data_IF_775775169869
#
_entry.id   IF_775775169869
#
_cell.length_a   1.000
_cell.length_b   1.000
_cell.length_c   1.000
_cell.angle_alpha   90.00
_cell.angle_beta   90.00
_cell.angle_gamma   90.00
#
_symmetry.space_group_name_H-M   'P 1'
#
loop_
_entity.id
_entity.type
_entity.pdbx_description
1 polymer ?
#
# COMPACT_ATOMS: atom_id res chain seq x y z
N UNK A 1 9.52 21.75 6.50
CA UNK A 1 9.41 21.72 5.33
C UNK A 1 7.40 21.95 4.89
N UNK A 2 7.30 22.52 3.92
CA UNK A 2 6.35 22.53 3.10
C UNK A 2 5.37 21.92 2.11
N UNK A 3 4.37 21.41 1.98
CA UNK A 3 3.90 20.70 1.18
C UNK A 3 3.19 21.34 0.71
N UNK A 4 2.66 21.49 -0.32
CA UNK A 4 1.48 22.76 -1.20
C UNK A 4 0.68 21.46 -1.94
N UNK A 5 -0.47 21.48 -2.12
CA UNK A 5 -1.70 20.56 -2.69
C UNK A 5 -2.51 21.84 -3.34
N UNK A 6 -2.75 21.63 -4.94
CA UNK A 6 -3.34 22.48 -5.54
C UNK A 6 -4.83 22.25 -5.19
N UNK A 7 -5.47 21.05 -4.84
CA UNK A 7 -6.54 21.03 -4.33
C UNK A 7 -6.82 20.56 -2.90
N UNK A 8 -7.77 19.78 -2.73
CA UNK A 8 -7.64 19.22 -1.54
C UNK A 8 -7.12 17.40 -1.27
N UNK A 9 -6.52 17.28 0.02
CA UNK A 9 -5.49 16.22 0.27
C UNK A 9 -6.54 15.31 -0.17
N UNK A 10 -6.27 14.01 -0.92
CA UNK A 10 -7.39 12.92 -1.95
C UNK A 10 -7.76 13.09 -2.90
N UNK A 11 -7.64 14.34 -3.21
CA UNK A 11 -8.45 14.31 -4.64
C UNK A 11 -8.05 13.91 -6.09
N UNK A 12 -6.67 13.34 -6.11
CA UNK A 12 -5.91 13.27 -7.08
C UNK A 12 -6.08 11.56 -6.96
N UNK A 13 -5.01 10.93 -7.42
CA UNK A 13 -4.63 9.76 -7.75
C UNK A 13 -5.17 8.77 -6.01
N UNK A 14 -5.34 9.34 -5.35
CA UNK A 14 -5.38 8.34 -3.67
C UNK A 14 -7.06 8.05 -4.22
N UNK A 15 -7.63 8.78 -4.38
CA UNK A 15 -9.06 9.19 -4.62
C UNK A 15 -9.26 7.57 -5.73
N UNK A 16 -8.50 7.26 -6.40
CA UNK A 16 -8.83 6.03 -7.25
C UNK A 16 -8.40 4.83 -6.42
N UNK A 17 -7.56 5.27 -5.62
CA UNK A 17 -6.77 3.52 -5.02
C UNK A 17 -7.81 2.28 -4.38
N UNK A 18 -7.79 1.14 -4.91
CA UNK A 18 -8.45 0.39 -4.24
C UNK A 18 -8.37 0.12 -3.07
N UNK A 19 -7.18 0.49 -2.34
CA UNK A 19 -6.62 0.31 -0.95
C UNK A 19 -6.06 -0.83 -0.89
N UNK A 20 -5.92 -1.92 -1.61
CA UNK A 20 -5.39 -3.42 -1.64
C UNK A 20 -3.88 -2.99 -0.95
N UNK A 21 -3.60 -3.99 -0.08
CA UNK A 21 -1.89 -4.09 0.16
C UNK A 21 -1.39 -5.40 0.37
N UNK A 22 -0.79 -5.63 -0.99
CA UNK A 22 -0.33 -6.68 -1.29
C UNK A 22 1.56 -6.14 -0.61
N UNK A 23 1.79 -6.84 0.21
CA UNK A 23 2.77 -7.24 0.54
C UNK A 23 4.65 -7.78 -0.12
N UNK A 24 4.08 -9.02 -0.98
CA UNK A 24 4.89 -9.40 -2.01
C UNK A 24 4.52 -8.65 -3.52
N UNK A 25 6.03 -8.89 -3.49
CA UNK A 25 6.15 -8.06 -5.22
C UNK A 25 7.20 -9.13 -6.04
N UNK A 26 7.29 -9.48 -7.10
CA UNK A 26 8.36 -10.23 -7.54
C UNK A 26 9.54 -9.48 -7.64
N UNK A 27 9.82 -8.27 -7.38
CA UNK A 27 10.92 -7.08 -7.15
C UNK A 27 11.46 -6.92 -5.45
N UNK A 28 12.35 -7.43 -5.29
CA UNK A 28 13.06 -7.72 -4.20
C UNK A 28 13.14 -5.76 -3.48
N UNK A 29 13.29 -4.92 -4.46
CA UNK A 29 13.68 -3.70 -3.67
C UNK A 29 12.13 -3.49 -3.73
N UNK A 30 11.12 -3.52 -4.84
CA UNK A 30 9.61 -2.94 -4.82
C UNK A 30 9.00 -3.77 -3.15
N UNK A 31 9.32 -5.45 -3.09
CA UNK A 31 8.96 -6.01 -1.75
C UNK A 31 9.15 -5.00 -0.30
N UNK A 32 11.08 -4.78 -0.74
CA UNK A 32 10.86 -4.50 0.53
C UNK A 32 10.34 -2.90 1.07
N UNK A 33 10.04 -1.89 0.08
CA UNK A 33 9.30 -1.08 0.32
C UNK A 33 7.96 -1.39 0.63
N UNK A 34 7.32 -2.31 -0.41
CA UNK A 34 5.64 -2.79 0.55
C UNK A 34 5.68 -3.03 1.87
N UNK A 35 6.89 -3.59 2.12
CA UNK A 35 6.87 -4.17 3.48
C UNK A 35 7.10 -3.58 4.62
N UNK A 36 7.97 -2.17 4.62
CA UNK A 36 8.26 -1.11 5.18
C UNK A 36 7.00 -0.27 5.07
N UNK A 37 5.91 0.14 3.95
CA UNK A 37 4.59 0.64 4.26
C UNK A 37 4.14 0.15 5.14
N UNK A 38 3.44 -1.33 5.21
CA UNK A 38 2.85 -1.94 6.35
C UNK A 38 3.06 -2.04 7.60
N UNK A 39 4.21 -2.10 7.74
CA UNK A 39 4.63 -1.79 9.08
C UNK A 39 4.56 -0.49 10.15
N UNK A 40 4.56 0.67 8.67
CA UNK A 40 4.45 2.11 9.10
C UNK A 40 2.85 1.98 9.43
N UNK A 41 2.31 1.73 8.54
CA UNK A 41 0.80 1.98 8.47
C UNK A 41 0.12 1.37 9.55
N UNK A 42 0.74 -0.20 10.42
CA UNK A 42 0.31 -0.51 11.78
C UNK A 42 0.44 0.36 12.77
N UNK A 43 1.14 1.36 12.69
CA UNK A 43 1.16 2.24 13.84
C UNK A 43 0.85 3.42 13.73
N UNK A 44 0.37 3.68 12.29
CA UNK A 44 0.21 5.20 12.18
C UNK A 44 -0.76 6.09 12.78
N UNK A 45 -1.51 5.05 12.95
CA UNK A 45 -3.13 5.19 13.85
C UNK A 45 -2.94 5.97 15.50
N UNK A 46 -2.08 4.56 15.76
CA UNK A 46 -1.56 5.06 17.21
C UNK A 46 -0.19 6.31 17.08
N UNK A 47 0.61 6.51 16.36
CA UNK A 47 1.31 7.38 16.61
C UNK A 47 0.44 8.97 16.12
N UNK A 48 -0.98 9.15 15.17
CA UNK A 48 -1.65 10.20 14.79
C UNK A 48 -2.34 10.46 15.80
N UNK A 49 -2.88 9.45 16.16
CA UNK A 49 -4.76 9.16 16.57
C UNK A 49 -5.78 9.58 15.32
N UNK A 50 -4.87 9.35 14.21
CA UNK A 50 -5.87 8.84 13.50
C UNK A 50 -6.48 7.82 12.63
N UNK A 51 -7.01 7.33 12.71
CA UNK A 51 -7.81 6.09 11.81
C UNK A 51 -7.46 6.10 10.85
N UNK A 52 -7.22 4.38 9.90
CA UNK A 52 -5.96 4.51 8.87
C UNK A 52 -7.18 3.31 7.84
N UNK A 53 -8.21 2.55 8.87
CA UNK A 53 -9.15 1.63 8.38
C UNK A 53 -8.09 0.12 8.12
N UNK A 54 -6.80 -0.03 8.46
CA UNK A 54 -6.03 -0.81 8.15
C UNK A 54 -6.89 -2.37 8.64
N UNK A 55 -6.83 -3.36 7.39
CA UNK A 55 -7.60 -4.42 7.85
C UNK A 55 -6.64 -5.92 7.22
N UNK A 56 -5.67 -6.47 8.06
CA UNK A 56 -5.37 -7.18 7.39
C UNK A 56 -5.73 -8.72 7.57
N UNK A 57 -6.57 -9.46 6.42
CA UNK A 57 -7.67 -10.25 5.95
C UNK A 57 -7.12 -11.54 5.49
N UNK A 58 -6.08 -11.20 4.97
CA UNK A 58 -4.94 -12.32 4.00
C UNK A 58 -5.21 -11.96 2.43
N UNK A 59 -5.01 -12.63 1.52
CA UNK A 59 -5.14 -12.82 0.31
C UNK A 59 -4.86 -14.40 -0.06
N UNK A 60 -5.94 -14.40 -1.24
CA UNK A 60 -5.96 -15.93 -1.25
C UNK A 60 -5.63 -15.38 -3.19
N UNK A 61 -5.22 -16.33 -3.92
CA UNK A 61 -4.72 -16.48 -5.53
C UNK A 61 -4.46 -17.64 -5.86
N UNK A 62 -6.12 -17.86 -6.62
CA UNK A 62 -6.22 -19.24 -7.19
C UNK A 62 -5.58 -19.59 -8.51
N UNK A 63 -5.61 -21.21 -8.60
CA UNK A 63 -4.36 -21.64 -9.77
C UNK A 63 -5.71 -23.00 -10.23
N UNK A 64 -6.25 -22.96 -11.56
CA UNK A 64 -6.79 -23.74 -12.65
C UNK A 64 -6.04 -24.38 -13.31
N UNK A 65 -4.63 -23.83 -13.16
CA UNK A 65 -3.73 -24.79 -14.36
C UNK A 65 -2.08 -24.97 -13.56
N UNK A 66 -1.85 -26.39 -14.13
CA UNK A 66 -0.33 -26.11 -13.53
C UNK A 66 0.88 -25.90 -14.04
N UNK A 67 0.36 -24.66 -14.94
CA UNK A 67 0.89 -23.89 -14.72
C UNK A 67 1.24 -22.33 -14.69
N UNK A 68 0.54 -22.50 -13.77
CA UNK A 68 -0.16 -21.09 -12.46
C UNK A 68 0.15 -21.63 -11.36
N UNK A 69 -0.12 -22.83 -11.03
CA UNK A 69 0.59 -23.45 -9.95
C UNK A 69 2.51 -23.75 -9.40
N UNK A 70 2.78 -23.75 -10.92
CA UNK A 70 4.48 -24.02 -11.02
C UNK A 70 5.04 -22.35 -10.68
N UNK A 71 4.12 -21.32 -11.32
CA UNK A 71 4.67 -20.08 -11.26
C UNK A 71 4.24 -19.68 -9.45
N UNK A 72 3.27 -20.22 -9.39
CA UNK A 72 2.89 -19.78 -7.77
C UNK A 72 4.24 -20.55 -6.43
N UNK A 73 4.92 -21.50 -7.00
CA UNK A 73 5.83 -22.33 -6.72
C UNK A 73 7.14 -21.71 -6.68
N UNK A 74 7.45 -21.24 -7.84
CA UNK A 74 8.23 -20.24 -7.84
C UNK A 74 8.29 -18.79 -6.89
N UNK A 75 7.29 -18.18 -7.00
CA UNK A 75 6.86 -17.41 -6.22
C UNK A 75 6.91 -17.20 -4.69
N UNK A 76 6.60 -18.32 -4.27
CA UNK A 76 6.76 -18.79 -2.97
C UNK A 76 8.05 -18.79 -2.36
N UNK A 77 9.12 -19.41 -3.60
CA UNK A 77 10.49 -19.28 -3.51
C UNK A 77 11.17 -18.17 -3.18
N UNK A 78 10.85 -17.29 -4.25
CA UNK A 78 11.16 -15.51 -3.99
C UNK A 78 10.79 -15.29 -2.98
N UNK A 79 9.52 -15.09 -2.54
CA UNK A 79 8.48 -14.14 -0.99
C UNK A 79 9.53 -14.65 0.08
N UNK A 80 10.36 -15.92 -0.28
CA UNK A 80 10.86 -16.08 1.29
C UNK A 80 12.54 -15.19 1.46
N UNK A 81 12.95 -15.03 -0.12
CA UNK A 81 14.10 -13.98 0.07
C UNK A 81 13.77 -12.44 0.68
N UNK A 82 12.59 -12.21 0.57
CA UNK A 82 12.41 -10.75 1.16
C UNK A 82 11.57 -10.54 2.42
N UNK A 83 11.36 -11.93 2.78
CA UNK A 83 11.30 -12.46 4.32
C UNK A 83 9.15 -11.86 4.22
N UNK A 84 8.83 -12.78 3.34
CA UNK A 84 7.08 -12.32 3.33
C UNK A 84 6.97 -13.96 3.40
N UNK A 85 5.75 -14.29 4.16
CA UNK A 85 5.12 -15.30 4.41
C UNK A 85 4.23 -15.35 3.46
N UNK A 86 4.31 -16.88 2.43
CA UNK A 86 3.43 -16.96 1.53
C UNK A 86 3.09 -18.92 1.49
N UNK A 87 2.08 -18.83 1.44
CA UNK A 87 1.52 -20.43 1.97
C UNK A 87 1.15 -21.22 0.37
N UNK A 88 1.69 -22.18 0.32
CA UNK A 88 0.74 -23.26 -0.69
C UNK A 88 -0.68 -23.56 0.09
N UNK A 89 -1.63 -23.89 -0.88
CA UNK A 89 -3.10 -24.01 -0.44
C UNK A 89 -3.48 -25.26 -1.24
N UNK A 90 -3.97 -26.42 -0.68
CA UNK A 90 -4.63 -27.44 -1.52
C UNK A 90 -6.17 -26.81 -1.68
N UNK A 91 -7.13 -27.39 -2.73
CA UNK A 91 -8.52 -26.99 -2.89
C UNK A 91 -9.18 -26.80 -1.35
N UNK A 92 -8.96 -27.94 -0.56
CA UNK A 92 -9.57 -28.50 0.28
C UNK A 92 -9.29 -27.26 1.79
N UNK A 93 -8.14 -27.09 1.82
CA UNK A 93 -7.63 -25.78 2.60
C UNK A 93 -8.71 -24.54 2.12
N UNK A 94 -8.69 -24.02 0.79
CA UNK A 94 -9.32 -22.85 0.26
C UNK A 94 -10.44 -22.95 0.80
N UNK A 95 -11.13 -24.14 0.48
CA UNK A 95 -12.31 -23.91 0.97
C UNK A 95 -12.84 -24.11 2.28
N UNK A 96 -12.02 -24.65 3.08
CA UNK A 96 -11.71 -24.04 4.47
C UNK A 96 -11.64 -22.76 4.77
N UNK A 97 -11.09 -22.11 4.46
CA UNK A 97 -10.96 -20.62 5.28
C UNK A 97 -11.78 -19.81 3.84
N UNK A 98 -12.02 -20.33 2.96
CA UNK A 98 -13.19 -19.13 2.29
C UNK A 98 -14.19 -20.30 1.79
N UNK A 99 -15.38 -20.28 2.69
CA UNK A 99 -16.53 -21.38 2.50
C UNK A 99 -16.99 -21.17 1.28
N UNK A 100 -17.72 -19.63 1.11
CA UNK A 100 -18.22 -20.00 -0.41
C UNK A 100 -17.48 -19.86 -1.41
N UNK A 101 -16.48 -19.95 -2.03
CA UNK A 101 -15.54 -20.17 -2.71
C UNK A 101 -15.98 -21.53 -3.15
N UNK A 102 -16.02 -21.63 -4.84
CA UNK A 102 -16.45 -22.48 -5.29
C UNK A 102 -15.12 -23.40 -5.94
N UNK A 103 -14.87 -24.71 -5.47
CA UNK A 103 -12.93 -25.40 -5.76
C UNK A 103 -13.66 -26.46 -6.76
N UNK A 104 -14.41 -26.17 -7.76
CA UNK A 104 -14.57 -27.11 -8.59
C UNK A 104 -12.95 -26.73 -9.82
N UNK A 105 -12.55 -27.62 -10.40
CA UNK A 105 -11.24 -27.55 -11.70
C UNK A 105 -10.27 -26.82 -10.85
N UNK A 106 -10.50 -26.47 -9.76
CA UNK A 106 -8.90 -26.06 -8.96
C UNK A 106 -8.06 -26.63 -8.64
N UNK A 107 -6.73 -25.78 -8.92
CA UNK A 107 -5.62 -27.24 -8.76
C UNK A 107 -4.61 -27.45 -7.28
N UNK A 108 -5.18 -25.78 -6.91
CA UNK A 108 -4.29 -25.38 -5.83
C UNK A 108 -4.39 -23.50 -5.53
N UNK A 109 -3.77 -22.99 -4.66
CA UNK A 109 -3.44 -21.52 -4.49
C UNK A 109 -2.31 -21.60 -3.54
N UNK A 110 -2.54 -19.99 -3.71
CA UNK A 110 -1.31 -18.97 -2.63
C UNK A 110 -2.14 -18.23 -1.81
N UNK A 111 -1.44 -18.27 -0.43
CA UNK A 111 -1.98 -17.35 0.68
C UNK A 111 -0.88 -16.26 1.10
N UNK A 112 -1.24 -15.12 1.44
CA UNK A 112 -0.58 -13.98 1.79
C UNK A 112 -1.35 -14.02 2.86
N UNK A 113 -0.71 -14.13 4.08
CA UNK A 113 -1.71 -14.13 5.29
C UNK A 113 -1.67 -12.20 5.78
N UNK A 114 -0.65 -11.83 5.37
CA UNK A 114 -0.61 -10.69 6.39
C UNK A 114 -1.05 -9.55 5.61
N UNK A 115 -1.57 -9.69 3.98
CA UNK A 115 -1.87 -8.94 3.34
C UNK A 115 -3.54 -8.67 3.23
N UNK A 116 -4.15 -7.17 3.10
CA UNK A 116 -4.43 -6.99 3.75
C UNK A 116 -5.49 -5.58 2.79
N UNK A 117 -6.02 -4.51 3.31
CA UNK A 117 -6.80 -3.20 2.51
C UNK A 117 -6.73 -1.90 3.57
N UNK A 118 -6.66 -1.20 3.08
CA UNK A 118 -6.30 -0.09 4.02
C UNK A 118 -7.60 1.20 3.28
N UNK A 119 -8.00 2.19 4.20
CA UNK A 119 -8.17 3.06 3.34
C UNK A 119 -7.90 4.13 3.08
N UNK A 120 -7.64 4.24 1.80
CA UNK A 120 -6.66 5.63 0.80
C UNK A 120 -6.76 6.93 1.69
N UNK A 121 -7.91 7.23 1.82
CA UNK A 121 -7.93 8.81 2.26
C UNK A 121 -8.01 8.54 3.61
N UNK A 122 -8.14 8.17 4.68
CA UNK A 122 -8.24 8.16 5.83
C UNK A 122 -6.29 8.08 6.14
N UNK A 123 -5.43 6.80 5.55
CA UNK A 123 -4.29 6.95 5.39
C UNK A 123 -3.69 8.25 5.10
N UNK A 124 -3.70 8.98 3.76
CA UNK A 124 -3.15 10.12 3.81
C UNK A 124 -3.73 11.15 5.14
N UNK A 125 -4.80 11.54 5.27
CA UNK A 125 -4.65 12.39 6.85
C UNK A 125 -4.45 11.68 7.55
N UNK A 126 -3.91 10.55 8.20
CA UNK A 126 -3.04 10.34 9.05
C UNK A 126 -1.47 11.04 8.84
N UNK A 127 -0.95 10.64 7.61
CA UNK A 127 0.63 10.98 7.14
C UNK A 127 0.66 12.35 7.15
N UNK A 128 -0.87 12.98 7.01
CA UNK A 128 -0.54 14.25 7.24
C UNK A 128 -0.45 15.41 8.82
N UNK A 129 -1.52 14.34 9.19
CA UNK A 129 -1.11 14.27 10.45
C UNK A 129 0.02 14.57 11.19
N UNK A 130 0.43 13.23 10.93
CA UNK A 130 1.47 12.66 11.60
C UNK A 130 2.78 13.98 10.94
N UNK A 131 2.65 14.73 9.85
CA UNK A 131 3.62 15.40 8.99
C UNK A 131 3.72 16.42 9.67
N UNK A 132 2.25 17.13 10.48
CA UNK A 132 1.99 18.19 11.00
C UNK A 132 2.66 18.36 12.28
N UNK A 133 2.99 16.97 12.68
CA UNK A 133 3.15 17.09 14.13
C UNK A 133 4.75 17.24 14.47
N UNK A 134 5.28 17.22 12.99
CA UNK A 134 6.85 17.22 13.17
C UNK A 134 6.71 18.65 12.32
N UNK A 135 6.54 19.29 12.82
CA UNK A 135 6.55 20.27 12.18
C UNK A 135 6.32 20.80 10.54
N UNK A 136 6.19 20.27 10.08
CA UNK A 136 5.29 20.68 8.46
C UNK A 136 3.90 21.26 7.77
N UNK A 137 4.19 22.20 7.42
CA UNK A 137 3.43 22.96 6.69
C UNK A 137 2.33 22.18 5.53
N UNK A 138 1.21 22.42 5.78
CA UNK A 138 0.12 21.68 4.41
C UNK A 138 -0.88 22.92 4.10
N UNK A 139 -0.45 23.00 2.99
CA UNK A 139 -1.13 24.35 2.23
C UNK A 139 -1.63 23.63 1.24
N UNK A 140 -3.60 23.49 1.39
CA UNK A 140 -4.35 23.02 0.52
C UNK A 140 -5.07 24.44 -0.43
N UNK A 141 -5.42 23.83 -1.72
CA UNK A 141 -6.04 24.87 -2.79
C UNK A 141 -4.92 25.98 -3.14
N UNK A 142 -3.78 25.14 -3.29
CA UNK A 142 -2.91 26.20 -3.22
C UNK A 142 -1.68 25.57 -4.80
N UNK A 143 -2.11 26.54 -5.98
CA UNK A 143 -1.30 26.04 -7.03
C UNK A 143 0.10 26.15 -7.67
N UNK A 144 1.42 25.70 -7.34
CA UNK A 144 2.44 25.52 -7.74
C UNK A 144 2.25 26.74 -9.20
N UNK A 145 2.57 27.59 -9.63
CA UNK A 145 2.94 28.36 -10.80
C UNK A 145 4.01 28.44 -11.32
N UNK A 146 5.23 28.71 -10.54
CA UNK A 146 6.82 28.64 -10.73
C UNK A 146 7.53 28.05 -9.90
N UNK A 147 8.64 27.69 -10.26
CA UNK A 147 9.55 27.08 -9.78
C UNK A 147 11.34 27.10 -9.90
N UNK A 148 11.99 28.18 -9.43
CA UNK A 148 13.38 28.59 -9.84
C UNK A 148 13.76 28.33 -8.35
N UNK A 149 15.46 28.39 -9.01
CA UNK A 149 16.50 28.28 -8.49
C UNK A 149 17.17 29.80 -7.82
N UNK A 150 17.08 30.08 -6.57
CA UNK A 150 17.52 31.40 -6.37
C UNK A 150 19.38 31.60 -5.91
N UNK A 151 19.72 32.76 -6.28
CA UNK A 151 21.34 32.83 -6.25
C UNK A 151 22.41 31.90 -4.75
N UNK A 152 20.80 31.74 -4.04
CA UNK A 152 22.21 31.37 -3.01
C UNK A 152 21.34 29.53 -2.86
N UNK A 153 21.11 29.10 -3.84
CA UNK A 153 20.96 27.58 -4.08
C UNK A 153 19.47 27.46 -3.23
N UNK A 154 19.21 27.75 -2.81
CA UNK A 154 17.41 27.78 -2.54
C UNK A 154 16.36 27.93 -3.60
N UNK A 155 15.68 26.86 -3.02
CA UNK A 155 14.32 27.11 -4.34
C UNK A 155 13.15 28.02 -3.85
N UNK A 156 12.88 29.16 -4.73
CA UNK A 156 11.74 29.83 -4.69
C UNK A 156 10.28 28.68 -5.39
N UNK A 157 9.34 28.69 -4.75
CA UNK A 157 8.04 28.18 -5.29
C UNK A 157 6.74 29.45 -5.51
N UNK A 158 6.78 30.04 -6.36
CA UNK A 158 5.89 30.80 -6.51
C UNK A 158 4.08 30.24 -6.72
N UNK A 159 3.02 30.25 -6.44
CA UNK A 159 1.58 29.88 -6.43
C UNK A 159 0.90 30.74 -6.63
N UNK A 160 -0.18 30.57 -6.92
CA UNK A 160 -1.34 31.16 -7.07
C UNK A 160 -2.09 32.00 -6.18
N UNK A 161 -1.16 32.15 -4.97
CA UNK A 161 -1.64 32.94 -3.22
C UNK A 161 -0.38 33.70 -2.99
N UNK A 162 0.21 33.62 -3.73
CA UNK A 162 2.01 34.35 -3.33
C UNK A 162 2.98 33.53 -3.51
#
# INVERSE_FOLDING_TARGET
MVLVERRELTSGSTWHAAGLLPLFNMSYSVGQIHKYSVNLYQKLEEETGQAVGLRQVSNIRLACTEDRMDEYRFYTGVAKTIGVDVRNLTPAEVKQIWPLCNTEGLIGAIQHPDDGYIQPADLTQALAVGARNMGAEIYRNTTVVGIQVTRDSDWCVETDQG
#
